data_IF_323055221798
#
_entry.id   IF_323055221798
#
_cell.length_a   1.000
_cell.length_b   1.000
_cell.length_c   1.000
_cell.angle_alpha   90.00
_cell.angle_beta   90.00
_cell.angle_gamma   90.00
#
_symmetry.space_group_name_H-M   'P 1'
#
loop_
_entity.id
_entity.type
_entity.pdbx_description
1 polymer ?
#
# COMPACT_ATOMS: atom_id res chain seq x y z
N UNK A 1 23.20 -1.53 19.66
CA UNK A 1 21.15 -1.80 19.75
C UNK A 1 20.73 -0.19 20.14
N UNK A 2 20.89 0.36 20.74
CA UNK A 2 20.74 2.05 20.86
C UNK A 2 19.21 2.46 19.38
N UNK A 3 20.56 2.13 18.30
CA UNK A 3 19.96 3.09 17.13
C UNK A 3 18.17 2.11 16.63
N UNK A 4 18.58 0.70 16.83
CA UNK A 4 17.14 0.10 16.66
C UNK A 4 15.66 0.09 17.81
N UNK A 5 16.61 0.38 19.08
CA UNK A 5 15.67 1.11 19.97
C UNK A 5 14.71 2.31 19.50
N UNK A 6 15.30 3.28 19.10
CA UNK A 6 14.86 4.35 18.70
C UNK A 6 14.12 4.27 17.82
N UNK A 7 14.00 3.28 16.45
CA UNK A 7 13.32 3.15 15.24
C UNK A 7 11.86 2.45 15.64
N UNK A 8 12.66 1.68 17.03
CA UNK A 8 10.92 0.40 17.19
C UNK A 8 10.15 1.77 17.68
N UNK A 9 10.23 2.39 18.45
CA UNK A 9 9.20 3.46 18.64
C UNK A 9 8.28 3.80 18.21
N UNK A 10 8.59 4.29 16.62
CA UNK A 10 7.59 4.99 15.74
C UNK A 10 7.30 3.83 14.82
N UNK A 11 7.73 2.32 15.17
CA UNK A 11 7.93 1.33 13.79
C UNK A 11 6.32 1.27 13.69
N UNK A 12 5.37 1.89 14.22
CA UNK A 12 3.84 1.46 14.26
C UNK A 12 3.76 1.39 12.73
N UNK A 13 2.38 0.06 12.11
CA UNK A 13 1.78 0.28 10.79
C UNK A 13 0.92 0.46 10.98
N UNK A 14 0.28 0.54 10.03
CA UNK A 14 -1.29 0.78 9.48
C UNK A 14 -1.78 -0.90 9.70
N UNK A 15 -3.00 -1.32 10.38
CA UNK A 15 -3.60 -2.61 9.76
C UNK A 15 -3.84 -3.16 9.06
N UNK A 16 -4.66 -1.94 8.33
CA UNK A 16 -4.78 -2.50 6.74
C UNK A 16 -3.22 -2.81 5.99
N UNK A 17 -2.61 -2.56 6.26
CA UNK A 17 -1.75 -2.62 5.54
C UNK A 17 -0.68 -3.62 6.16
N UNK A 18 -1.06 -4.10 7.74
CA UNK A 18 -0.53 -5.20 7.91
C UNK A 18 -1.34 -6.24 7.08
N UNK A 19 -2.42 -6.32 6.89
CA UNK A 19 -3.25 -7.41 6.59
C UNK A 19 -2.53 -8.03 4.91
N UNK A 20 -2.71 -6.79 4.30
CA UNK A 20 -1.42 -6.63 2.72
C UNK A 20 -0.60 -7.85 2.91
N UNK A 21 0.68 -7.23 3.98
CA UNK A 21 1.53 -7.86 4.32
C UNK A 21 1.80 -8.87 4.40
N UNK A 22 0.80 -10.00 5.18
CA UNK A 22 0.78 -11.31 5.54
C UNK A 22 -0.19 -12.03 4.27
N UNK A 23 -0.96 -11.20 3.24
CA UNK A 23 -1.12 -11.96 1.80
C UNK A 23 0.04 -12.10 0.80
N UNK A 24 1.51 -11.68 1.09
CA UNK A 24 2.12 -11.22 0.56
C UNK A 24 1.82 -10.46 -0.40
N UNK A 25 0.97 -9.71 -0.50
CA UNK A 25 0.46 -8.95 -2.04
C UNK A 25 -0.21 -7.46 -1.64
N UNK A 26 0.55 -6.45 -2.40
CA UNK A 26 0.40 -4.66 -1.35
C UNK A 26 -0.56 -4.49 -3.23
N UNK A 27 -1.02 -3.51 -2.38
CA UNK A 27 -1.96 -2.66 -3.40
C UNK A 27 -1.25 -0.99 -3.32
N UNK A 28 -1.35 -0.79 -4.66
CA UNK A 28 -0.01 0.21 -5.61
C UNK A 28 -0.95 0.82 -6.28
N UNK A 29 -0.60 2.48 -6.42
CA UNK A 29 -0.82 3.19 -7.84
C UNK A 29 0.39 3.41 -8.66
N UNK A 30 -0.12 3.51 -9.90
CA UNK A 30 1.33 3.61 -11.00
C UNK A 30 1.14 5.32 -10.83
N UNK A 31 1.91 5.51 -10.92
CA UNK A 31 2.12 7.33 -10.91
C UNK A 31 2.93 7.81 -12.36
N UNK A 32 3.56 6.88 -12.79
CA UNK A 32 4.21 6.60 -14.32
C UNK A 32 3.03 6.54 -15.20
N UNK A 33 3.65 7.23 -16.58
CA UNK A 33 2.76 6.95 -17.82
C UNK A 33 3.80 5.65 -18.50
N UNK A 34 3.54 4.71 -18.67
CA UNK A 34 4.85 3.54 -18.97
C UNK A 34 4.79 3.42 -20.62
N UNK A 35 3.71 4.04 -21.21
CA UNK A 35 3.47 3.96 -22.91
C UNK A 35 4.66 5.15 -23.46
N UNK A 36 5.14 6.03 -22.45
CA UNK A 36 6.08 7.14 -22.82
C UNK A 36 7.03 7.08 -21.91
N UNK A 37 7.51 6.18 -20.64
CA UNK A 37 8.65 6.31 -20.55
C UNK A 37 9.29 4.94 -20.65
N UNK A 38 8.48 3.73 -20.33
CA UNK A 38 9.13 2.69 -20.56
C UNK A 38 8.84 1.86 -19.11
N UNK A 39 8.12 2.65 -18.27
CA UNK A 39 8.61 2.50 -16.95
C UNK A 39 7.25 2.49 -16.08
N UNK A 40 6.94 1.31 -14.94
CA UNK A 40 5.94 1.27 -14.66
C UNK A 40 6.18 1.74 -12.89
N UNK A 41 6.33 2.80 -12.86
CA UNK A 41 6.78 3.43 -11.56
C UNK A 41 5.48 3.50 -10.85
N UNK A 42 5.71 3.95 -9.44
CA UNK A 42 4.26 4.06 -8.60
C UNK A 42 4.68 3.87 -6.85
N UNK A 43 3.85 4.00 -6.49
CA UNK A 43 3.50 4.40 -4.06
C UNK A 43 2.83 3.34 -4.43
N UNK A 44 2.72 2.78 -2.86
CA UNK A 44 1.66 2.30 -2.20
C UNK A 44 0.81 3.06 -1.66
N UNK A 45 -0.47 2.33 -1.63
CA UNK A 45 -1.86 2.65 -1.21
C UNK A 45 -1.85 2.92 0.52
N UNK A 46 -2.19 3.96 0.78
CA UNK A 46 -1.90 3.92 2.44
C UNK A 46 -3.42 4.78 3.14
N UNK A 47 -3.24 4.40 4.37
CA UNK A 47 -4.74 5.25 4.81
C UNK A 47 -6.03 5.51 4.36
N UNK A 48 -6.10 6.96 4.25
CA UNK A 48 -7.82 6.88 3.92
C UNK A 48 -8.25 6.93 2.11
N UNK A 49 -6.69 6.49 1.16
CA UNK A 49 -6.99 6.45 -0.18
C UNK A 49 -7.36 5.08 0.15
N UNK A 50 -6.19 4.04 0.56
CA UNK A 50 -6.22 2.51 0.51
C UNK A 50 -8.03 2.08 0.86
N UNK A 51 -8.31 2.46 1.57
CA UNK A 51 -9.77 2.24 1.94
C UNK A 51 -11.19 2.29 1.35
N UNK A 52 -10.64 3.75 0.43
CA UNK A 52 -11.44 3.92 -0.63
C UNK A 52 -11.54 3.20 -1.94
N UNK A 53 -10.07 2.46 -2.58
CA UNK A 53 -9.97 1.59 -3.34
C UNK A 53 -10.49 0.18 -3.11
N UNK A 54 -9.98 -0.17 -1.76
CA UNK A 54 -10.40 -1.57 -1.42
C UNK A 54 -12.04 -1.28 -0.91
N UNK A 55 -13.06 -0.44 -0.73
CA UNK A 55 -14.46 -0.54 -1.00
C UNK A 55 -14.91 -0.86 -2.74
N UNK A 56 -13.98 -0.04 -3.66
CA UNK A 56 -14.47 0.04 -5.15
C UNK A 56 -14.45 -1.29 -5.63
N UNK A 57 -13.02 -1.99 -5.47
CA UNK A 57 -12.92 -3.45 -5.68
C UNK A 57 -13.82 -4.01 -5.41
N UNK A 58 -14.08 -4.40 -3.93
CA UNK A 58 -15.05 -5.00 -3.15
C UNK A 58 -16.29 -5.17 -4.22
N UNK A 59 -17.06 -3.79 -4.04
CA UNK A 59 -18.34 -3.49 -4.44
C UNK A 59 -18.43 -4.29 -6.61
N UNK A 60 -16.93 -3.91 -6.95
CA UNK A 60 -16.85 -4.42 -8.48
C UNK A 60 -17.00 -6.04 -8.16
N UNK A 61 -16.58 -6.71 -7.46
CA UNK A 61 -16.43 -8.46 -7.14
C UNK A 61 -17.80 -8.76 -6.75
N UNK A 62 -18.63 -8.18 -6.02
CA UNK A 62 -20.09 -8.46 -5.85
C UNK A 62 -21.56 -8.11 -6.79
N UNK A 63 -20.52 -7.50 -8.41
CA UNK A 63 -21.81 -7.65 -9.18
C UNK A 63 -21.14 -8.68 -10.84
#
# INVERSE_FOLDING_TARGET
QKIYENRQKISKVEPAIEEQFQTGRLLACLASRPGQCGRADGYILEGKELEFYMRKIKSKKAK
#
